data_IF_509101279707
#
_entry.id   IF_509101279707
#
_cell.length_a   1.000
_cell.length_b   1.000
_cell.length_c   1.000
_cell.angle_alpha   90.00
_cell.angle_beta   90.00
_cell.angle_gamma   90.00
#
_symmetry.space_group_name_H-M   'P 1'
#
loop_
_entity.id
_entity.type
_entity.pdbx_description
1 polymer ?
#
# COMPACT_ATOMS: atom_id res chain seq x y z
N UNK A 1 7.43 -21.89 18.20
CA UNK A 1 7.36 -20.64 18.33
C UNK A 1 7.34 -20.16 16.81
N UNK A 2 6.15 -19.19 16.87
CA UNK A 2 5.95 -18.50 15.40
C UNK A 2 6.96 -17.42 15.26
N UNK A 3 7.99 -17.40 14.56
CA UNK A 3 8.70 -16.15 13.92
C UNK A 3 7.84 -15.16 13.11
N UNK A 4 8.35 -14.15 14.01
CA UNK A 4 7.55 -12.93 12.91
C UNK A 4 8.07 -12.18 11.94
N UNK A 5 9.48 -12.65 11.65
CA UNK A 5 10.12 -11.92 10.29
C UNK A 5 10.48 -11.03 10.44
N UNK A 6 10.25 -10.32 11.38
CA UNK A 6 10.77 -8.54 11.75
C UNK A 6 11.78 -8.25 11.50
N UNK A 7 12.88 -9.41 11.51
CA UNK A 7 14.66 -9.51 11.42
C UNK A 7 14.68 -8.98 9.59
N UNK A 8 16.11 -8.35 9.66
CA UNK A 8 16.96 -8.74 8.05
C UNK A 8 17.45 -9.62 7.56
N UNK A 9 18.04 -10.35 8.74
CA UNK A 9 18.38 -12.03 8.89
C UNK A 9 17.49 -12.93 8.43
N UNK A 10 16.56 -12.96 9.30
CA UNK A 10 15.75 -13.93 8.81
C UNK A 10 14.61 -14.01 7.76
N UNK A 11 14.30 -13.05 7.12
CA UNK A 11 13.74 -12.40 5.65
C UNK A 11 14.69 -12.88 4.67
N UNK A 12 16.24 -12.45 4.79
CA UNK A 12 17.17 -13.41 3.73
C UNK A 12 16.97 -14.87 3.61
N UNK A 13 16.97 -15.22 4.97
CA UNK A 13 16.89 -16.63 4.86
C UNK A 13 15.30 -17.38 4.04
N UNK A 14 14.28 -16.62 4.57
CA UNK A 14 13.76 -17.56 4.46
C UNK A 14 12.98 -17.18 2.74
N UNK A 15 13.94 -16.18 2.06
CA UNK A 15 13.61 -15.77 0.73
C UNK A 15 12.49 -14.44 0.72
N UNK A 16 12.12 -13.95 2.33
CA UNK A 16 11.38 -12.94 1.91
C UNK A 16 11.71 -11.71 1.49
N UNK A 17 10.67 -10.27 1.19
CA UNK A 17 11.08 -9.16 1.52
C UNK A 17 11.69 -8.48 2.61
N UNK A 18 13.06 -8.47 2.23
CA UNK A 18 13.66 -7.37 3.33
C UNK A 18 13.62 -6.15 4.08
N UNK A 19 13.19 -5.84 5.01
CA UNK A 19 12.32 -4.30 5.50
C UNK A 19 13.52 -3.38 4.97
N UNK A 20 14.14 -3.37 4.13
CA UNK A 20 15.14 -2.51 3.41
C UNK A 20 14.65 -1.82 1.85
N UNK A 21 14.98 -0.41 1.77
CA UNK A 21 14.83 -0.70 0.50
C UNK A 21 13.03 -0.37 -0.27
N UNK A 22 12.49 -0.97 -1.28
CA UNK A 22 11.22 -1.65 -1.58
C UNK A 22 10.26 -2.41 -0.25
N UNK A 23 11.08 -3.11 0.65
CA UNK A 23 10.31 -3.60 1.69
C UNK A 23 10.15 -2.68 3.33
N UNK A 24 10.46 -1.18 3.10
CA UNK A 24 10.05 -0.43 3.77
C UNK A 24 8.72 -0.38 3.63
N UNK A 25 8.13 -0.51 4.90
CA UNK A 25 6.89 -0.72 5.41
C UNK A 25 6.19 0.64 5.37
N UNK A 26 7.19 1.75 5.20
CA UNK A 26 6.41 2.98 4.95
C UNK A 26 5.89 2.97 3.53
N UNK A 27 6.33 2.58 2.62
CA UNK A 27 6.16 2.15 1.17
C UNK A 27 5.10 1.27 0.36
N UNK A 28 5.13 0.54 1.34
CA UNK A 28 4.01 -0.78 0.87
C UNK A 28 2.52 -0.15 1.07
N UNK A 29 2.16 1.00 1.26
CA UNK A 29 0.77 1.46 0.47
C UNK A 29 0.71 2.32 0.36
N UNK A 30 2.00 3.03 -0.70
CA UNK A 30 2.12 3.95 -1.62
C UNK A 30 1.26 3.46 -3.20
N UNK A 31 0.44 4.09 -3.44
CA UNK A 31 -0.34 3.67 -5.08
C UNK A 31 0.10 4.86 -5.27
N UNK A 32 0.70 4.98 -6.34
CA UNK A 32 0.49 5.89 -7.50
C UNK A 32 -0.08 5.69 -8.70
N UNK A 33 -1.05 6.46 -9.00
CA UNK A 33 -2.19 6.37 -10.22
C UNK A 33 -1.92 7.65 -11.11
N UNK A 34 -2.68 7.62 -12.20
CA UNK A 34 -2.72 8.86 -13.05
C UNK A 34 -3.57 9.85 -12.53
N UNK A 35 -3.07 11.28 -12.64
CA UNK A 35 -3.72 12.34 -12.18
C UNK A 35 -5.35 11.91 -13.22
N UNK A 36 -5.86 11.78 -14.37
CA UNK A 36 -6.71 11.72 -14.41
C UNK A 36 -7.92 10.99 -14.05
N UNK A 37 -7.01 9.33 -13.94
CA UNK A 37 -8.42 8.37 -13.37
C UNK A 37 -8.43 8.83 -11.91
N UNK A 38 -7.39 9.50 -10.78
CA UNK A 38 -7.72 10.58 -9.60
C UNK A 38 -8.80 11.46 -9.96
N UNK A 39 -8.94 11.84 -10.75
CA UNK A 39 -9.53 12.93 -10.88
C UNK A 39 -11.60 12.69 -11.33
N UNK A 40 -11.53 11.39 -12.35
CA UNK A 40 -12.74 10.69 -12.59
C UNK A 40 -13.18 10.00 -11.09
N UNK A 41 -12.49 9.50 -10.35
CA UNK A 41 -12.87 8.60 -9.54
C UNK A 41 -13.46 9.93 -8.05
N UNK A 42 -12.45 10.76 -7.68
CA UNK A 42 -13.00 11.80 -6.99
C UNK A 42 -14.78 12.45 -7.62
N UNK A 43 -14.48 12.76 -8.59
CA UNK A 43 -15.90 13.66 -9.62
C UNK A 43 -16.77 12.06 -9.31
N UNK A 44 -16.71 11.30 -9.38
CA UNK A 44 -17.68 10.21 -9.38
C UNK A 44 -18.30 9.74 -7.77
N UNK A 45 -17.20 10.11 -6.83
CA UNK A 45 -17.17 10.16 -5.93
C UNK A 45 -18.27 11.32 -4.85
N UNK A 46 -18.22 12.34 -5.48
CA UNK A 46 -18.78 13.01 -4.76
C UNK A 46 -20.19 13.35 -5.65
N UNK A 47 -20.60 12.82 -6.40
CA UNK A 47 -22.23 12.75 -7.09
C UNK A 47 -22.71 11.64 -6.25
N UNK A 48 -22.50 10.55 -5.63
CA UNK A 48 -22.70 9.48 -5.25
C UNK A 48 -23.48 9.85 -3.44
N UNK A 49 -22.74 11.10 -3.25
CA UNK A 49 -22.74 11.24 -1.63
C UNK A 49 -24.02 12.18 -1.46
N UNK A 50 -24.21 13.39 -2.54
CA UNK A 50 -25.57 13.97 -3.00
C UNK A 50 -26.98 13.29 -3.15
N UNK A 51 -26.80 11.76 -3.39
CA UNK A 51 -28.19 11.30 -3.89
C UNK A 51 -28.83 10.79 -2.19
N UNK A 52 -28.03 11.17 -1.20
CA UNK A 52 -28.49 10.16 0.31
C UNK A 52 -28.40 11.43 1.08
N UNK A 53 -28.78 12.49 0.61
CA UNK A 53 -29.70 13.46 1.70
C UNK A 53 -30.83 13.60 1.10
#
# INVERSE_FOLDING_TARGET
>A
KVDKLEGMKENVICGHLIPAGTGQREFDKLVVGSKEEYERIVANKLTVVDYEA
#
